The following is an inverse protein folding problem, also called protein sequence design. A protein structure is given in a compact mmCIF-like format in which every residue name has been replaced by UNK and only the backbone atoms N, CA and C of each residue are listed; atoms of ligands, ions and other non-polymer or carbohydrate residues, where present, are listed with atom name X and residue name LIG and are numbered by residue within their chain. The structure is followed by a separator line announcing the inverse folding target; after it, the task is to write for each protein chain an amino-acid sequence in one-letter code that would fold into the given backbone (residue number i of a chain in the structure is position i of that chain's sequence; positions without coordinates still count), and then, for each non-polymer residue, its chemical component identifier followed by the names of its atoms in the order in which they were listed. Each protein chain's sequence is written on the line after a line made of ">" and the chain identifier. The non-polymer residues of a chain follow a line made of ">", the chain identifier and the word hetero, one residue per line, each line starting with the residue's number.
data_IF_280651887415
#
_entry.id   IF_280651887415
#
_cell.length_a   1.000
_cell.length_b   1.000
_cell.length_c   1.000
_cell.angle_alpha   90.00
_cell.angle_beta   90.00
_cell.angle_gamma   90.00
#
_symmetry.space_group_name_H-M   'P 1'
#
loop_
_entity.id
_entity.type
_entity.pdbx_description
1 polymer ?
#
# COMPACT_ATOMS: atom_id res chain seq x y z
N UNK A 1 2.79 -22.49 -1.24
CA UNK A 1 2.60 -21.12 -0.80
C UNK A 1 0.90 -20.41 -1.20
N UNK A 2 -0.14 -20.57 -0.41
CA UNK A 2 -1.20 -20.39 -1.20
C UNK A 2 -1.30 -18.48 -1.18
N UNK A 3 -1.46 -18.07 -2.38
CA UNK A 3 -1.45 -16.34 -2.15
C UNK A 3 -2.85 -16.50 -1.36
N UNK A 4 -2.96 -15.71 -0.79
CA UNK A 4 -4.04 -14.94 -0.07
C UNK A 4 -4.94 -13.60 -0.85
N UNK A 5 -5.77 -13.58 -1.36
CA UNK A 5 -6.04 -12.22 -2.00
C UNK A 5 -5.82 -11.54 -0.89
N UNK A 6 -5.99 -10.03 -1.20
CA UNK A 6 -6.06 -8.84 -0.07
C UNK A 6 -7.50 -8.70 0.03
N UNK A 7 -7.79 -7.57 1.11
CA UNK A 7 -9.01 -7.84 1.23
C UNK A 7 -9.80 -6.71 0.99
N UNK A 8 -8.51 -5.73 0.79
CA UNK A 8 -8.85 -4.10 0.34
C UNK A 8 -10.00 -3.10 0.65
N UNK A 9 -10.19 -3.73 2.04
CA UNK A 9 -11.50 -3.42 3.01
C UNK A 9 -11.74 -2.06 3.23
N UNK A 10 -10.25 -1.81 3.41
CA UNK A 10 -10.09 -0.14 3.83
C UNK A 10 -10.03 0.75 2.82
N UNK A 11 -9.25 0.27 1.63
CA UNK A 11 -9.03 0.85 0.06
C UNK A 11 -10.46 1.29 -0.23
N UNK A 12 -11.11 0.39 -0.72
CA UNK A 12 -12.52 0.55 -1.30
C UNK A 12 -13.58 1.58 -0.06
N UNK A 13 -13.21 2.02 1.10
CA UNK A 13 -13.65 2.45 1.76
C UNK A 13 -13.62 3.88 1.47
N UNK A 14 -12.35 4.24 1.71
CA UNK A 14 -11.50 5.77 1.20
C UNK A 14 -12.00 5.71 -0.26
N UNK A 15 -11.69 5.04 -0.85
CA UNK A 15 -12.29 5.49 -2.68
C UNK A 15 -14.07 6.05 -2.47
N UNK A 16 -14.38 5.44 -1.40
CA UNK A 16 -16.05 5.83 -1.18
C UNK A 16 -15.87 7.36 -1.09
N UNK A 17 -15.16 7.99 -0.31
CA UNK A 17 -14.82 9.04 0.36
C UNK A 17 -14.03 10.18 -0.54
N UNK A 18 -13.05 9.90 -1.11
CA UNK A 18 -11.83 10.77 -2.00
C UNK A 18 -11.57 10.26 -3.19
N UNK A 19 -11.34 11.12 -4.03
CA UNK A 19 -11.26 10.55 -5.50
C UNK A 19 -9.81 10.07 -5.80
N UNK A 20 -9.14 10.18 -5.06
CA UNK A 20 -7.99 9.68 -4.81
C UNK A 20 -6.81 9.32 -3.44
N UNK A 21 -6.50 7.82 -3.44
CA UNK A 21 -5.54 7.53 -2.42
C UNK A 21 -4.22 7.63 -2.49
N UNK A 22 -3.44 7.60 -1.44
CA UNK A 22 -1.96 7.41 -1.90
C UNK A 22 -1.81 6.48 -0.70
N UNK A 23 -1.37 5.25 -1.19
CA UNK A 23 -0.66 4.38 -0.13
C UNK A 23 1.02 4.03 -0.05
N UNK A 24 1.49 3.89 0.92
CA UNK A 24 3.10 3.51 1.42
C UNK A 24 3.29 2.29 1.93
N UNK A 25 4.39 1.85 1.40
CA UNK A 25 4.19 0.79 2.13
C UNK A 25 6.34 0.74 1.71
N UNK A 26 7.08 0.17 3.14
CA UNK A 26 8.47 0.02 3.35
C UNK A 26 9.00 -1.06 3.67
N UNK A 27 10.36 -1.31 2.37
CA UNK A 27 11.17 -2.17 2.19
C UNK A 27 12.41 -1.87 2.99
N UNK A 28 13.03 -2.94 3.26
CA UNK A 28 14.87 -2.95 4.02
C UNK A 28 14.64 -2.60 5.83
N UNK A 29 13.42 -2.44 5.91
CA UNK A 29 13.29 -2.22 7.86
C UNK A 29 13.95 -4.22 8.38
N UNK A 30 14.78 -3.45 9.31
CA UNK A 30 15.42 -4.80 9.94
C UNK A 30 16.85 -5.24 8.98
N UNK A 31 17.18 -4.46 8.24
CA UNK A 31 18.40 -4.58 7.24
C UNK A 31 19.50 -4.81 8.05
N UNK A 32 20.91 -5.25 8.24
CA UNK A 32 22.12 -5.20 9.10
C UNK A 32 22.40 -4.10 8.13
N UNK A 33 22.48 -3.68 6.89
CA UNK A 33 23.11 -2.28 6.19
C UNK A 33 22.61 -2.33 4.88
N UNK A 34 21.93 -0.91 4.29
CA UNK A 34 21.86 -0.54 3.43
C UNK A 34 20.42 0.42 3.79
N UNK A 35 20.05 1.17 2.80
CA UNK A 35 18.54 2.23 2.78
C UNK A 35 17.43 0.82 3.33
N UNK A 36 16.55 1.76 4.22
CA UNK A 36 15.05 1.94 3.99
C UNK A 36 14.78 2.58 3.31
N UNK A 37 13.78 2.06 1.93
CA UNK A 37 13.29 2.51 0.92
C UNK A 37 11.45 2.85 1.05
N UNK A 38 10.41 3.49 1.07
CA UNK A 38 9.46 3.58 1.09
C UNK A 38 8.86 4.01 -0.51
N UNK A 39 8.01 3.35 -0.64
CA UNK A 39 7.11 3.25 -2.20
C UNK A 39 5.99 4.09 -2.00
N UNK A 40 5.77 5.02 -2.43
CA UNK A 40 4.00 5.54 -2.70
C UNK A 40 3.62 5.17 -3.93
N UNK A 41 2.09 4.94 -3.64
CA UNK A 41 1.30 4.91 -5.15
C UNK A 41 0.00 5.45 -4.45
N UNK A 42 -0.16 6.20 -5.91
CA UNK A 42 -1.57 6.99 -6.09
C UNK A 42 -2.42 5.67 -6.93
N UNK A 43 -3.86 5.58 -6.27
CA UNK A 43 -4.83 4.93 -7.25
C UNK A 43 -6.24 5.74 -6.81
N UNK A 44 -7.03 5.90 -7.51
CA UNK A 44 -8.43 6.15 -8.14
C UNK A 44 -9.71 4.93 -7.98
N UNK A 45 -10.66 5.43 -8.26
CA UNK A 45 -11.60 3.95 -7.85
C UNK A 45 -11.77 3.26 -9.63
N UNK A 46 -10.80 3.72 -10.43
CA UNK A 46 -11.67 3.60 -11.93
C UNK A 46 -10.50 2.22 -12.74
#
# INVERSE_FOLDING_TARGET
>A
MTVTAPKLTLERKLLCEYDLIISLDEVGRGALAGPVAVGAAVMDAA
#
